data_IF_774753020674
#
_entry.id   IF_774753020674
#
_cell.length_a   1.000
_cell.length_b   1.000
_cell.length_c   1.000
_cell.angle_alpha   90.00
_cell.angle_beta   90.00
_cell.angle_gamma   90.00
#
_symmetry.space_group_name_H-M   'P 1'
#
loop_
_entity.id
_entity.type
_entity.pdbx_description
1 polymer ?
#
# COMPACT_ATOMS: atom_id res chain seq x y z
N UNK A 1 -17.22 13.47 4.28
CA UNK A 1 -16.03 11.93 4.94
C UNK A 1 -14.54 12.44 3.53
N UNK A 2 -15.68 12.29 2.35
CA UNK A 2 -14.08 12.64 1.08
C UNK A 2 -13.60 13.68 0.83
N UNK A 3 -14.29 15.03 1.84
CA UNK A 3 -13.21 16.23 1.15
C UNK A 3 -11.93 16.44 2.36
N UNK A 4 -12.20 15.65 3.88
CA UNK A 4 -11.69 15.75 5.00
C UNK A 4 -10.33 14.72 4.48
N UNK A 5 -10.76 13.90 4.08
CA UNK A 5 -9.78 12.56 3.21
C UNK A 5 -9.07 13.23 2.52
N UNK A 6 -9.44 13.80 1.26
CA UNK A 6 -8.49 14.95 0.18
C UNK A 6 -7.77 15.44 1.16
N UNK A 7 -8.36 16.22 2.08
CA UNK A 7 -7.29 17.10 2.73
C UNK A 7 -6.34 16.53 3.11
N UNK A 8 -6.11 15.44 4.44
CA UNK A 8 -5.47 14.08 4.69
C UNK A 8 -4.55 13.78 3.54
N UNK A 9 -5.03 13.25 2.75
CA UNK A 9 -3.95 12.65 1.48
C UNK A 9 -3.32 13.59 1.15
N UNK A 10 -3.90 15.12 0.43
CA UNK A 10 -3.21 16.13 0.02
C UNK A 10 -1.95 16.54 1.60
N UNK A 11 -2.18 16.58 2.45
CA UNK A 11 -1.38 16.67 3.60
C UNK A 11 0.10 15.59 2.71
N UNK A 12 -0.57 14.15 3.12
CA UNK A 12 0.85 13.22 2.90
C UNK A 12 1.60 13.15 1.95
N UNK A 13 0.48 13.22 0.63
CA UNK A 13 1.17 12.94 -0.86
C UNK A 13 1.45 14.20 -1.63
N UNK A 14 1.12 15.18 -1.52
CA UNK A 14 1.46 16.66 -1.95
C UNK A 14 -0.59 16.56 -2.61
N UNK A 15 0.42 17.82 -3.69
CA UNK A 15 -0.95 18.21 -4.43
C UNK A 15 -1.87 17.24 -5.11
N UNK A 16 -2.91 17.52 -5.56
CA UNK A 16 -4.45 16.51 -5.91
C UNK A 16 -3.68 16.39 -7.67
N UNK A 17 -4.04 15.23 -8.51
CA UNK A 17 -3.18 15.37 -9.84
C UNK A 17 -3.56 15.62 -10.58
N UNK A 18 -5.23 15.19 -10.00
CA UNK A 18 -6.28 15.23 -11.43
C UNK A 18 -7.09 16.44 -10.65
N UNK A 19 -7.98 16.86 -12.27
CA UNK A 19 -8.92 17.73 -11.79
C UNK A 19 -10.43 17.80 -10.74
N UNK A 20 -10.93 16.31 -10.58
CA UNK A 20 -11.80 16.02 -9.84
C UNK A 20 -11.85 14.53 -9.19
N UNK A 21 -12.63 14.22 -8.16
CA UNK A 21 -12.29 12.98 -7.72
C UNK A 21 -13.98 12.64 -6.93
N UNK A 22 -14.84 11.92 -7.91
CA UNK A 22 -15.96 11.31 -7.42
C UNK A 22 -16.33 10.11 -7.02
N UNK A 23 -17.21 9.54 -6.65
CA UNK A 23 -17.58 8.25 -6.34
C UNK A 23 -19.04 7.75 -7.14
N UNK A 24 -18.95 6.80 -7.64
CA UNK A 24 -20.71 6.19 -7.56
C UNK A 24 -20.78 4.67 -7.24
N UNK A 25 -21.55 4.87 -6.50
CA UNK A 25 -22.31 3.84 -6.22
C UNK A 25 -22.93 3.15 -7.40
N UNK A 26 -22.46 2.04 -7.56
CA UNK A 26 -23.11 1.19 -8.73
C UNK A 26 -23.92 0.13 -8.22
N UNK A 27 -25.16 0.20 -8.49
CA UNK A 27 -26.08 -0.46 -8.26
C UNK A 27 -26.13 -1.74 -9.71
N UNK A 28 -26.32 -3.21 -8.76
CA UNK A 28 -26.19 -4.28 -10.12
C UNK A 28 -26.91 -5.30 -9.15
N UNK A 29 -28.03 -6.33 -10.40
CA UNK A 29 -29.13 -7.28 -10.29
C UNK A 29 -28.20 -8.89 -9.69
N UNK A 30 -26.98 -8.33 -9.47
CA UNK A 30 -25.87 -9.46 -9.17
C UNK A 30 -25.46 -9.38 -7.94
N UNK A 31 -25.64 -10.89 -7.00
CA UNK A 31 -25.65 -10.79 -5.29
C UNK A 31 -23.74 -10.08 -5.16
N UNK A 32 -23.07 -10.12 -6.23
CA UNK A 32 -21.42 -9.60 -5.62
C UNK A 32 -20.92 -9.11 -7.02
N UNK A 33 -21.23 -7.76 -6.97
CA UNK A 33 -21.27 -6.73 -8.05
C UNK A 33 -19.98 -7.00 -8.18
N UNK A 34 -18.89 -7.54 -9.20
CA UNK A 34 -17.60 -7.23 -9.95
C UNK A 34 -16.66 -8.46 -9.09
N UNK A 35 -17.34 -9.12 -8.22
CA UNK A 35 -16.54 -9.79 -7.03
C UNK A 35 -15.39 -8.94 -6.46
N UNK A 36 -15.64 -7.65 -6.43
CA UNK A 36 -14.58 -6.64 -5.37
C UNK A 36 -15.78 -5.46 -4.85
N UNK A 37 -14.85 -4.96 -3.60
CA UNK A 37 -15.86 -3.98 -3.35
C UNK A 37 -15.95 -1.78 -3.92
N UNK A 38 -14.83 -2.36 -4.41
CA UNK A 38 -14.41 -1.09 -5.27
C UNK A 38 -13.33 -1.14 -6.17
N UNK A 39 -13.60 0.03 -7.22
CA UNK A 39 -12.52 -0.27 -8.23
C UNK A 39 -12.07 1.09 -8.29
N UNK A 40 -10.78 1.72 -8.43
CA UNK A 40 -10.38 2.77 -8.32
C UNK A 40 -10.31 3.94 -9.75
N UNK A 41 -11.50 3.58 -10.56
CA UNK A 41 -11.50 4.22 -11.82
C UNK A 41 -11.36 5.47 -11.85
N UNK A 42 -10.15 6.16 -12.69
CA UNK A 42 -9.96 7.64 -12.77
C UNK A 42 -10.87 8.20 -12.45
N UNK A 43 -11.01 9.81 -11.62
CA UNK A 43 -12.14 10.62 -11.23
C UNK A 43 -13.58 10.20 -11.03
N UNK A 44 -13.41 8.82 -10.83
CA UNK A 44 -15.12 8.31 -10.76
C UNK A 44 -14.80 6.97 -10.12
N UNK A 45 -14.28 6.61 -9.08
CA UNK A 45 -14.15 5.52 -8.02
C UNK A 45 -15.45 4.68 -7.75
N UNK A 46 -15.58 3.35 -8.40
CA UNK A 46 -16.61 3.09 -8.31
C UNK A 46 -16.85 1.91 -7.10
N UNK A 47 -17.99 1.75 -6.67
CA UNK A 47 -18.08 1.07 -5.41
C UNK A 47 -19.40 0.21 -5.01
N UNK A 48 -19.27 -0.80 -4.48
CA UNK A 48 -20.74 -1.87 -4.42
C UNK A 48 -21.29 -0.78 -3.08
N UNK A 49 -22.44 -0.32 -3.22
CA UNK A 49 -23.32 0.39 -2.66
C UNK A 49 -23.57 -0.10 -1.62
N UNK A 50 -24.03 -1.71 -1.20
CA UNK A 50 -24.33 -2.27 -0.01
C UNK A 50 -22.59 -2.62 0.96
N UNK A 51 -21.81 -2.42 0.56
CA UNK A 51 -20.58 -1.92 1.35
C UNK A 51 -20.51 -0.55 1.87
N UNK A 52 -21.05 0.14 1.23
CA UNK A 52 -20.60 2.18 1.66
C UNK A 52 -22.35 2.01 2.77
N UNK A 53 -23.43 1.39 2.63
CA UNK A 53 -24.28 1.85 3.40
C UNK A 53 -24.34 0.82 4.89
N UNK A 54 -23.74 -0.38 4.78
CA UNK A 54 -23.92 -1.84 5.68
C UNK A 54 -22.79 -1.78 6.56
N UNK A 55 -21.30 -1.19 6.08
CA UNK A 55 -20.51 -1.68 6.82
C UNK A 55 -20.24 0.23 7.67
N UNK A 56 -19.26 -0.53 8.71
CA UNK A 56 -19.26 0.36 10.23
C UNK A 56 -18.43 1.30 9.19
N UNK A 57 -18.36 2.58 9.69
CA UNK A 57 -17.92 3.85 9.28
C UNK A 57 -15.91 3.66 9.48
N UNK A 58 -15.22 3.10 10.26
CA UNK A 58 -14.33 2.58 10.89
C UNK A 58 -13.37 1.27 9.67
N UNK A 59 -14.43 0.87 9.11
CA UNK A 59 -13.68 0.00 7.91
C UNK A 59 -13.88 0.43 6.76
N UNK A 60 -15.10 0.99 6.66
CA UNK A 60 -15.33 2.07 4.99
C UNK A 60 -14.40 3.32 4.36
N UNK A 61 -13.75 3.60 6.13
CA UNK A 61 -13.10 5.27 5.36
C UNK A 61 -11.75 4.70 4.94
N UNK A 62 -11.14 3.72 5.76
CA UNK A 62 -9.67 3.36 5.30
C UNK A 62 -9.59 3.00 3.88
N UNK A 63 -10.65 2.25 3.65
CA UNK A 63 -10.72 1.18 2.42
C UNK A 63 -11.11 2.65 1.45
N UNK A 64 -11.99 3.68 1.77
CA UNK A 64 -12.37 4.97 0.81
C UNK A 64 -10.90 5.44 0.72
N UNK A 65 -9.69 5.63 1.69
CA UNK A 65 -8.78 6.31 1.58
C UNK A 65 -7.45 5.34 0.76
N UNK A 66 -7.77 4.47 0.91
CA UNK A 66 -7.32 3.44 -0.36
C UNK A 66 -7.18 3.58 -1.74
N UNK A 67 -8.70 3.90 -2.22
CA UNK A 67 -9.38 4.16 -3.23
C UNK A 67 -9.06 5.26 -4.38
N UNK A 68 -9.00 6.39 -2.59
CA UNK A 68 -8.20 7.99 -2.98
C UNK A 68 -7.07 8.23 -3.37
N UNK A 69 -6.04 7.14 -2.64
CA UNK A 69 -5.13 7.27 -2.56
C UNK A 69 -4.31 7.05 -4.10
N UNK A 70 -5.01 5.67 -4.92
CA UNK A 70 -5.15 5.22 -5.60
C UNK A 70 -4.80 6.83 -7.34
N UNK A 71 -5.34 7.36 -6.96
CA UNK A 71 -5.53 8.74 -7.51
C UNK A 71 -4.04 9.50 -8.14
N UNK A 72 -3.10 8.87 -7.13
CA UNK A 72 -1.37 9.00 -6.79
C UNK A 72 -0.16 7.80 -7.28
N UNK A 73 -1.06 6.69 -6.71
CA UNK A 73 -0.23 6.05 -7.02
C UNK A 73 -1.24 4.67 -8.13
N UNK A 74 -1.00 4.07 -8.78
CA UNK A 74 -1.90 3.57 -9.76
C UNK A 74 -2.75 4.26 -10.69
N UNK A 75 -2.33 5.73 -10.29
CA UNK A 75 -3.24 6.64 -11.34
C UNK A 75 -2.36 7.37 -12.20
N UNK A 76 -2.19 8.45 -11.47
CA UNK A 76 -1.22 9.50 -11.45
C UNK A 76 0.47 8.78 -12.07
N UNK A 77 0.50 7.69 -11.17
CA UNK A 77 2.15 7.09 -11.62
C UNK A 77 1.52 5.65 -11.38
N UNK A 78 1.78 5.20 -12.50
CA UNK A 78 1.24 3.88 -12.63
C UNK A 78 2.54 2.73 -12.91
N UNK A 79 1.99 1.27 -12.19
CA UNK A 79 3.10 0.37 -13.02
C UNK A 79 3.02 0.08 -14.23
N UNK A 80 4.90 0.47 -14.21
CA UNK A 80 5.42 -0.20 -15.66
C UNK A 80 5.24 -1.43 -16.09
N UNK A 81 5.06 -2.32 -15.34
CA UNK A 81 4.59 -3.79 -15.58
C UNK A 81 3.37 -4.09 -14.36
N UNK A 82 3.00 -5.06 -14.50
CA UNK A 82 1.89 -6.01 -13.45
C UNK A 82 2.70 -6.32 -12.27
N UNK A 83 4.39 -6.29 -12.75
CA UNK A 83 5.56 -7.52 -11.46
C UNK A 83 5.82 -6.14 -10.77
N UNK A 84 5.19 -5.08 -11.02
CA UNK A 84 5.34 -3.16 -10.09
C UNK A 84 4.30 -3.42 -9.50
N UNK A 85 3.02 -3.80 -9.66
CA UNK A 85 1.39 -3.49 -9.03
C UNK A 85 1.60 -3.29 -7.63
N UNK A 86 3.03 -3.58 -6.79
CA UNK A 86 2.98 -3.12 -5.68
C UNK A 86 2.94 -1.43 -5.23
N UNK A 87 3.45 -1.06 -6.28
CA UNK A 87 3.47 0.50 -6.11
C UNK A 87 2.34 1.52 -6.22
N UNK A 88 0.95 0.49 -6.86
CA UNK A 88 -0.20 0.58 -6.46
C UNK A 88 -0.15 0.48 -4.80
N UNK A 89 -0.98 -1.06 -5.32
CA UNK A 89 -1.49 -1.51 -3.82
C UNK A 89 -1.27 -1.67 -2.54
N UNK A 90 -0.04 -1.43 -2.42
CA UNK A 90 1.23 -1.31 -1.43
C UNK A 90 0.63 -0.12 -1.00
N UNK A 91 1.08 1.13 -1.57
CA UNK A 91 0.68 2.35 -1.67
C UNK A 91 -0.56 2.49 -1.04
N UNK A 92 -1.73 2.25 -1.77
CA UNK A 92 -3.08 2.41 -1.62
C UNK A 92 -3.18 1.91 0.00
N UNK A 93 -2.69 0.51 -0.02
CA UNK A 93 -2.78 0.27 1.78
C UNK A 93 -2.45 0.55 2.49
N UNK A 94 -0.86 1.32 2.76
CA UNK A 94 -0.59 1.79 3.74
C UNK A 94 -0.82 3.15 4.19
N UNK A 95 -1.66 4.08 3.00
CA UNK A 95 -1.88 5.39 3.32
C UNK A 95 -3.12 4.67 4.00
N UNK A 96 -4.01 3.96 3.44
CA UNK A 96 -5.51 3.56 4.11
C UNK A 96 -4.96 3.03 5.97
N UNK A 97 -4.07 2.25 5.98
CA UNK A 97 -4.06 2.14 7.26
C UNK A 97 -3.21 3.25 8.16
N UNK A 98 -2.37 4.05 7.27
CA UNK A 98 -1.96 5.12 8.05
C UNK A 98 -3.10 6.08 8.58
N UNK A 99 -4.08 6.53 7.79
CA UNK A 99 -5.35 6.98 8.13
C UNK A 99 -6.26 6.26 8.63
N UNK A 100 -6.10 5.04 9.00
CA UNK A 100 -6.75 4.32 10.25
C UNK A 100 -7.00 4.10 11.67
N UNK A 101 -4.98 4.55 11.37
CA UNK A 101 -4.60 4.64 12.76
C UNK A 101 -4.49 6.11 13.42
N UNK A 102 -4.37 6.79 12.33
CA UNK A 102 -4.58 8.24 12.77
C UNK A 102 -5.78 8.82 13.41
N UNK A 103 -7.09 8.56 12.94
CA UNK A 103 -8.55 8.22 13.86
C UNK A 103 -8.38 7.47 14.73
N UNK A 104 -7.72 6.85 15.14
CA UNK A 104 -8.12 6.44 16.28
C UNK A 104 -8.48 4.78 16.27
N UNK A 105 -8.84 4.30 15.11
CA UNK A 105 -9.03 2.74 14.45
C UNK A 105 -8.67 1.92 15.22
N UNK A 106 -9.23 0.79 15.36
CA UNK A 106 -8.62 -0.54 15.79
C UNK A 106 -8.82 -1.37 14.13
N UNK A 107 -8.26 -2.28 13.52
CA UNK A 107 -8.48 -3.04 12.86
C UNK A 107 -10.31 -3.58 12.53
N UNK A 108 -10.55 -4.14 12.10
CA UNK A 108 -12.04 -4.56 11.36
C UNK A 108 -12.57 -5.60 12.69
N UNK A 109 -11.52 -6.72 13.00
CA UNK A 109 -11.56 -7.97 13.65
C UNK A 109 -11.20 -7.60 15.29
N UNK A 110 -10.76 -6.24 15.70
CA UNK A 110 -10.65 -5.42 16.62
C UNK A 110 -9.49 -6.02 17.28
N UNK A 111 -8.21 -6.36 16.49
CA UNK A 111 -6.80 -7.00 17.04
C UNK A 111 -5.72 -5.99 17.38
N UNK A 112 -5.82 -5.09 16.35
CA UNK A 112 -5.13 -4.17 16.36
C UNK A 112 -5.80 -2.78 16.11
N UNK A 113 -4.64 -1.87 17.10
CA UNK A 113 -4.98 -0.30 17.48
C UNK A 113 -3.49 0.27 16.57
N UNK A 114 -2.55 0.00 16.30
CA UNK A 114 -1.50 0.97 15.80
C UNK A 114 -0.98 0.26 14.44
N UNK A 115 -0.24 1.54 13.73
CA UNK A 115 0.40 0.96 12.25
C UNK A 115 1.66 0.00 12.73
N UNK A 116 2.61 0.17 14.14
CA UNK A 116 3.17 -0.96 14.55
C UNK A 116 2.55 -2.48 14.86
N UNK A 117 1.38 -2.32 15.50
CA UNK A 117 0.81 -3.73 15.73
C UNK A 117 0.37 -4.71 14.52
N UNK A 118 -0.01 -3.57 13.66
CA UNK A 118 -0.51 -4.75 12.37
C UNK A 118 0.85 -4.85 11.43
N UNK A 119 1.57 -4.23 11.10
CA UNK A 119 3.09 -4.55 10.85
C UNK A 119 3.86 -5.23 11.54
N UNK A 120 3.62 -5.66 12.21
CA UNK A 120 4.31 -7.01 13.38
C UNK A 120 3.20 -7.65 13.24
N UNK A 121 1.90 -8.13 12.71
CA UNK A 121 1.33 -9.49 12.18
C UNK A 121 1.95 -9.87 10.71
N UNK A 122 2.10 -8.81 10.07
CA UNK A 122 2.69 -8.87 8.65
C UNK A 122 4.06 -9.65 8.54
N UNK A 123 4.82 -8.62 9.38
CA UNK A 123 5.88 -9.16 9.83
C UNK A 123 6.46 -10.67 9.40
N UNK A 124 5.40 -11.27 10.72
CA UNK A 124 5.24 -12.59 11.60
C UNK A 124 5.11 -13.16 10.09
N UNK A 125 4.08 -13.30 9.44
CA UNK A 125 3.81 -13.56 8.28
C UNK A 125 4.19 -13.75 6.96
N UNK A 126 5.39 -12.77 7.18
CA UNK A 126 6.46 -11.97 6.13
C UNK A 126 6.78 -13.45 5.03
N UNK A 127 7.53 -14.28 5.58
CA UNK A 127 8.50 -15.31 5.24
C UNK A 127 7.26 -16.42 4.52
N UNK A 128 5.86 -16.68 5.02
CA UNK A 128 4.93 -17.48 4.47
C UNK A 128 4.17 -16.89 3.44
N UNK A 129 4.29 -15.73 3.16
CA UNK A 129 3.91 -15.35 1.70
C UNK A 129 4.50 -15.36 0.87
N UNK A 130 6.06 -14.76 1.24
CA UNK A 130 7.19 -14.64 0.00
C UNK A 130 7.38 -16.32 -0.45
N UNK A 131 7.25 -17.35 0.13
CA UNK A 131 6.89 -18.78 -0.34
C UNK A 131 5.94 -19.35 -0.60
N UNK A 132 4.75 -18.75 -0.50
CA UNK A 132 3.64 -19.05 -1.45
C UNK A 132 3.39 -18.55 -2.99
N UNK A 133 3.66 -17.24 -2.56
CA UNK A 133 3.27 -16.08 -3.57
C UNK A 133 4.43 -15.40 -4.32
N UNK A 134 5.62 -15.61 -4.08
CA UNK A 134 6.81 -15.04 -4.01
C UNK A 134 7.29 -13.46 -4.28
N UNK A 135 8.67 -12.91 -4.08
CA UNK A 135 8.65 -11.73 -3.34
C UNK A 135 7.98 -10.79 -3.88
N UNK A 136 7.59 -9.56 -2.55
CA UNK A 136 6.87 -8.28 -3.24
C UNK A 136 6.82 -7.71 -4.55
N UNK A 137 7.85 -7.68 -5.36
CA UNK A 137 8.00 -7.05 -6.45
C UNK A 137 8.23 -8.20 -7.60
N UNK A 138 7.72 -9.15 -7.84
CA UNK A 138 7.82 -10.53 -8.74
C UNK A 138 6.81 -11.05 -8.53
N UNK A 139 5.31 -10.62 -8.49
CA UNK A 139 4.36 -11.54 -8.28
C UNK A 139 4.35 -12.59 -9.65
N UNK A 140 3.43 -13.46 -9.25
CA UNK A 140 3.07 -14.32 -10.80
C UNK A 140 1.60 -13.69 -11.19
N UNK A 141 1.28 -14.35 -12.31
CA UNK A 141 -0.04 -13.85 -12.64
C UNK A 141 -1.38 -14.05 -11.78
N UNK A 142 -1.40 -15.14 -11.12
CA UNK A 142 -1.86 -15.94 -10.09
C UNK A 142 -1.71 -15.11 -8.89
N UNK A 143 -0.80 -14.33 -8.76
CA UNK A 143 -0.46 -13.84 -7.35
C UNK A 143 -0.47 -12.50 -7.53
N UNK A 144 -1.05 -11.80 -8.43
CA UNK A 144 -1.13 -10.04 -8.63
C UNK A 144 -1.54 -9.56 -7.63
N UNK A 145 -2.91 -10.00 -7.37
CA UNK A 145 -3.41 -9.28 -6.00
C UNK A 145 -3.62 -10.03 -5.03
N UNK A 146 -2.20 -10.93 -4.37
CA UNK A 146 -2.19 -11.55 -3.41
C UNK A 146 -2.12 -10.98 -2.14
N UNK A 147 -1.94 -11.48 -0.87
CA UNK A 147 -1.35 -11.27 0.40
C UNK A 147 -0.36 -10.64 0.34
N UNK A 148 0.76 -10.80 -0.54
CA UNK A 148 2.06 -10.72 -0.41
C UNK A 148 2.09 -9.31 -1.25
N UNK A 149 1.04 -8.72 -1.99
CA UNK A 149 1.20 -7.71 -2.78
C UNK A 149 0.41 -6.65 -1.48
N UNK A 150 -0.75 -7.04 -1.00
CA UNK A 150 -1.27 -6.22 -0.05
C UNK A 150 -0.60 -6.50 1.35
N UNK A 151 -0.45 -7.18 2.05
CA UNK A 151 0.51 -6.99 3.20
C UNK A 151 2.25 -6.70 2.96
N UNK A 152 2.80 -7.39 1.94
CA UNK A 152 4.40 -7.22 1.83
C UNK A 152 4.31 -5.98 1.45
N UNK A 153 3.29 -5.55 0.39
CA UNK A 153 3.67 -4.26 -0.18
C UNK A 153 3.75 -2.73 0.93
N UNK A 154 3.13 -3.13 1.99
CA UNK A 154 2.93 -2.17 3.47
C UNK A 154 3.70 -2.10 3.93
N UNK A 155 3.96 -3.27 4.36
CA UNK A 155 5.00 -3.79 4.84
C UNK A 155 6.62 -2.93 4.69
N UNK A 156 7.06 -3.40 3.79
CA UNK A 156 7.88 -2.79 2.88
C UNK A 156 8.15 -1.23 3.09
N UNK A 157 7.01 -0.55 2.96
CA UNK A 157 7.29 0.84 3.11
C UNK A 157 7.41 1.52 4.48
N UNK A 158 6.60 0.86 5.28
CA UNK A 158 6.96 0.63 6.34
C UNK A 158 8.25 0.88 7.25
N UNK A 159 8.53 -0.42 6.70
CA UNK A 159 10.03 -0.91 6.91
C UNK A 159 11.20 0.67 6.05
N UNK A 160 11.17 0.68 5.26
CA UNK A 160 11.56 1.57 4.10
C UNK A 160 11.62 3.05 5.76
N UNK A 161 10.01 3.43 5.96
CA UNK A 161 9.91 4.79 6.96
C UNK A 161 10.53 4.36 8.46
N UNK A 162 10.84 3.14 8.95
CA UNK A 162 11.93 2.97 9.98
C UNK A 162 13.27 3.24 9.81
N UNK A 163 13.17 2.72 8.66
CA UNK A 163 14.80 2.99 8.26
C UNK A 163 15.57 4.54 7.70
N UNK A 164 14.59 5.28 7.16
CA UNK A 164 14.82 6.54 6.83
C UNK A 164 14.13 7.52 7.56
N UNK A 165 13.47 7.76 8.40
CA UNK A 165 12.96 8.41 9.44
C UNK A 165 11.89 9.14 8.62
N UNK A 166 10.45 9.12 9.66
CA UNK A 166 9.25 9.74 8.70
C UNK A 166 9.55 11.14 7.64
N UNK A 167 10.38 12.21 8.42
CA UNK A 167 10.37 13.10 7.34
C UNK A 167 11.18 13.18 6.00
N UNK A 168 12.71 11.72 5.83
CA UNK A 168 12.90 11.80 4.48
C UNK A 168 12.39 10.56 3.71
N UNK A 169 11.22 9.69 4.54
CA UNK A 169 10.40 9.03 4.16
C UNK A 169 9.37 9.58 3.04
N UNK A 170 8.70 10.35 3.40
CA UNK A 170 7.67 11.52 3.12
C UNK A 170 8.19 12.32 1.85
N UNK A 171 9.79 12.55 1.81
CA UNK A 171 10.50 13.31 0.81
C UNK A 171 10.23 12.21 -0.31
N UNK A 172 10.77 11.08 0.34
CA UNK A 172 10.75 10.38 -1.33
C UNK A 172 9.77 9.70 -2.19
N UNK A 173 8.08 9.61 -1.29
CA UNK A 173 7.01 9.69 -1.69
C UNK A 173 6.35 10.76 -2.50
N UNK A 174 6.95 12.31 -2.03
CA UNK A 174 6.19 13.45 -2.85
C UNK A 174 7.48 13.52 -3.92
N UNK A 175 8.25 13.23 -3.84
CA UNK A 175 9.36 13.97 -5.12
C UNK A 175 9.35 12.78 -6.10
N UNK A 176 8.74 11.22 -5.84
CA UNK A 176 8.34 10.69 -6.18
C UNK A 176 7.26 10.28 -7.37
N UNK A 177 6.17 10.75 -6.90
CA UNK A 177 4.58 11.08 -7.57
C UNK A 177 5.40 12.30 -8.69
N UNK A 178 6.17 13.09 -7.97
CA UNK A 178 6.32 14.35 -8.75
C UNK A 178 7.13 13.71 -10.07
N UNK A 179 8.14 13.74 -10.00
CA UNK A 179 8.94 13.11 -10.97
C UNK A 179 8.54 12.04 -12.06
N UNK A 180 7.61 11.47 -11.80
CA UNK A 180 7.29 10.17 -12.68
C UNK A 180 5.58 10.48 -12.84
N UNK A 181 5.14 11.69 -12.48
CA UNK A 181 3.83 12.30 -12.64
C UNK A 181 2.95 11.93 -14.30
N UNK A 182 2.07 11.45 -14.42
CA UNK A 182 1.34 11.10 -15.86
C UNK A 182 2.26 10.04 -16.42
N UNK A 183 3.28 9.31 -15.78
CA UNK A 183 3.77 7.93 -16.23
C UNK A 183 3.79 6.82 -15.60
N UNK A 184 4.81 6.24 -16.38
CA UNK A 184 4.76 4.79 -15.98
C UNK A 184 6.46 4.54 -14.85
N UNK A 185 6.50 3.90 -13.43
CA UNK A 185 7.43 3.58 -13.14
C UNK A 185 7.88 2.24 -12.43
N UNK A 186 9.16 2.00 -12.46
CA UNK A 186 9.15 0.20 -12.01
C UNK A 186 9.47 -0.06 -10.45
N UNK A 187 9.65 -0.69 -10.21
CA UNK A 187 10.27 -1.35 -8.71
C UNK A 187 11.95 -0.90 -8.85
N UNK A 188 13.01 -1.02 -10.01
CA UNK A 188 13.81 -0.25 -10.19
C UNK A 188 14.40 1.49 -9.75
N UNK A 189 13.08 1.93 -10.83
CA UNK A 189 13.02 3.32 -10.52
C UNK A 189 12.35 3.83 -9.19
N UNK A 190 12.02 3.15 -8.72
CA UNK A 190 11.36 3.69 -7.20
C UNK A 190 12.35 3.24 -6.17
N UNK A 191 13.50 1.93 -6.29
CA UNK A 191 14.50 1.85 -5.71
C UNK A 191 15.64 3.49 -5.52
N UNK A 192 16.15 3.43 -7.32
CA UNK A 192 16.77 4.30 -7.33
C UNK A 192 16.39 5.82 -7.02
N UNK A 193 15.32 5.97 -7.25
CA UNK A 193 14.49 7.51 -6.55
C UNK A 193 14.95 7.31 -5.06
N UNK A 194 14.40 6.38 -4.64
CA UNK A 194 14.76 6.87 -3.23
C UNK A 194 15.98 6.91 -2.27
N UNK A 195 16.95 5.54 -3.30
CA UNK A 195 18.57 5.68 -2.37
C UNK A 195 18.58 7.58 -3.30
N UNK A 196 18.75 8.01 -3.76
CA UNK A 196 18.57 9.69 -4.50
C UNK A 196 18.47 10.46 -3.55
N UNK A 197 17.72 9.83 -2.90
CA UNK A 197 16.60 11.24 -1.65
C UNK A 197 17.40 10.88 -0.70
N UNK A 198 17.51 10.02 -0.25
CA UNK A 198 18.44 9.27 1.07
C UNK A 198 19.78 8.94 0.93
N UNK A 199 20.50 9.86 0.38
CA UNK A 199 22.04 9.19 -0.07
C UNK A 199 22.71 8.87 1.42
N UNK A 200 23.91 7.71 1.21
CA UNK A 200 24.68 7.30 2.30
C UNK A 200 23.86 6.41 3.35
N UNK A 201 22.47 6.43 3.42
CA UNK A 201 21.81 5.19 4.00
C UNK A 201 21.21 3.78 3.81
N UNK A 202 22.32 3.44 2.05
CA UNK A 202 22.22 2.33 1.88
C UNK A 202 20.60 1.68 1.73
N UNK A 203 20.08 3.12 0.90
CA UNK A 203 18.55 2.50 1.14
C UNK A 203 17.95 2.05 -0.44
N UNK A 204 19.38 1.87 -1.72
CA UNK A 204 19.04 1.03 -2.85
C UNK A 204 19.30 -1.01 -1.99
N UNK A 205 20.30 -1.39 -1.44
CA UNK A 205 20.28 -2.49 -1.53
C UNK A 205 19.61 -2.70 -0.18
N UNK A 206 18.91 -2.19 0.37
CA UNK A 206 17.99 -2.61 1.51
C UNK A 206 16.60 -2.98 1.10
N UNK A 207 15.64 -2.11 -0.34
CA UNK A 207 14.96 -2.53 -0.64
C UNK A 207 15.21 -2.86 -1.63
N UNK A 208 15.97 -3.62 -2.21
CA UNK A 208 16.12 -4.93 -3.48
C UNK A 208 16.36 -6.19 -2.53
N UNK A 209 16.47 -6.21 -0.95
CA UNK A 209 16.36 -7.23 -0.71
C UNK A 209 15.08 -7.20 0.05
N UNK A 210 14.38 -6.24 0.54
CA UNK A 210 12.84 -6.15 1.21
C UNK A 210 11.55 -6.31 -0.11
N UNK A 211 12.28 -5.63 -1.35
CA UNK A 211 11.44 -5.67 -2.77
C UNK A 211 11.23 -7.16 -3.55
N UNK A 212 12.41 -7.39 -3.72
CA UNK A 212 13.12 -9.12 -4.53
C UNK A 212 13.19 -10.13 -4.06
N UNK A 213 13.76 -10.07 -2.35
CA UNK A 213 14.22 -11.12 -2.12
C UNK A 213 13.04 -11.82 -1.46
N UNK A 214 13.34 -13.47 -1.35
CA UNK A 214 12.88 -14.47 -1.18
C UNK A 214 12.10 -14.82 0.67
N UNK A 215 12.85 -14.55 1.56
CA UNK A 215 13.02 -13.87 2.52
C UNK A 215 12.87 -12.18 3.37
N UNK A 216 11.58 -12.24 4.44
CA UNK A 216 11.67 -10.78 5.35
C UNK A 216 13.02 -10.71 5.87
N UNK A 217 14.19 -9.44 5.58
CA UNK A 217 14.71 -8.62 5.80
C UNK A 217 14.72 -8.53 7.15
N UNK A 218 15.55 -8.51 8.61
CA UNK A 218 15.63 -7.55 9.87
C UNK A 218 14.66 -6.61 9.79
N UNK A 219 13.51 -6.31 10.14
CA UNK A 219 12.93 -5.03 10.38
C UNK A 219 13.70 -4.05 10.90
N UNK A 220 13.88 -2.63 10.53
CA UNK A 220 14.51 -1.38 11.21
C UNK A 220 13.74 -1.04 12.64
N UNK A 221 14.41 -0.78 13.44
CA UNK A 221 13.86 -0.52 15.33
C UNK A 221 13.45 -1.35 15.67
N UNK A 222 13.31 -2.68 15.24
CA UNK A 222 12.69 -4.06 15.55
C UNK A 222 13.41 -5.40 15.95
N UNK A 223 14.45 -5.12 16.38
CA UNK A 223 15.07 -6.12 16.14
C UNK A 223 14.99 -7.82 16.95
N UNK A 224 13.78 -7.04 17.98
CA UNK A 224 12.47 -8.58 18.34
C UNK A 224 11.76 -9.10 17.24
N UNK A 225 11.75 -8.61 16.51
CA UNK A 225 10.68 -9.09 15.87
C UNK A 225 10.70 -10.32 14.96
N UNK A 226 10.16 -11.31 14.63
CA UNK A 226 10.47 -12.82 13.86
C UNK A 226 9.79 -13.09 13.14
N UNK A 227 10.13 -13.18 11.42
CA UNK A 227 9.09 -14.29 10.42
C UNK A 227 8.93 -15.20 10.84
N UNK A 228 7.78 -15.93 10.89
CA UNK A 228 7.60 -17.45 10.30
C UNK A 228 8.14 -18.08 9.65
N UNK A 229 9.18 -19.12 9.98
CA UNK A 229 9.04 -19.99 8.47
C UNK A 229 7.84 -20.26 7.89
N UNK A 230 7.88 -20.79 6.66
CA UNK A 230 6.99 -21.20 6.06
C UNK A 230 7.08 -22.95 6.71
N UNK A 231 5.79 -23.22 6.53
CA UNK A 231 6.11 -24.52 7.08
C UNK A 231 6.13 -25.55 6.17
N UNK A 232 7.30 -26.48 6.81
CA UNK A 232 7.84 -27.43 5.77
C UNK A 232 6.90 -28.22 4.99
N UNK A 233 7.63 -27.83 3.45
CA UNK A 233 6.93 -28.83 2.39
C UNK A 233 6.31 -28.28 1.37
N UNK A 234 7.25 -27.30 0.30
CA UNK A 234 6.78 -27.90 -0.82
C UNK A 234 7.87 -27.64 -1.75
#
# INVERSE_FOLDING_TARGET
>A
MAVEQMKWAVGELGPFPLEAYGLMPLDTDEEVPFGFHALETHTLTVYDPSYLSSTPVESVAPHMMHELVHSWFGGSVTPKTWADNWISEGHANYYGLTYRFAQGWTTNDGRHGSMESVMADFYRSGDVYRAQYGPVARPTKESLFSEQVYRGGPLVLYALEQKVGKAKFRQIERSFLTVYEGGSASTDDYIAHADRIAPGQGVKGFLESWLKGTETPPMPNHPDWKATPPPNGR
#
